data_IF_834003723421
#
_entry.id   IF_834003723421
#
_cell.length_a   1.000
_cell.length_b   1.000
_cell.length_c   1.000
_cell.angle_alpha   90.00
_cell.angle_beta   90.00
_cell.angle_gamma   90.00
#
_symmetry.space_group_name_H-M   'P 1'
#
loop_
_entity.id
_entity.type
_entity.pdbx_description
1 polymer ?
#
# COMPACT_ATOMS: atom_id res chain seq x y z
N UNK A 1 -29.53 24.78 15.30
CA UNK A 1 -31.24 24.11 15.97
C UNK A 1 -31.04 23.16 16.92
N UNK A 2 -30.96 23.94 18.21
CA UNK A 2 -30.85 22.97 19.61
C UNK A 2 -31.72 22.12 19.96
N UNK A 3 -31.87 21.27 19.68
CA UNK A 3 -32.43 19.78 20.48
C UNK A 3 -32.54 19.54 21.15
N UNK A 4 -33.13 19.84 22.33
CA UNK A 4 -33.30 19.57 23.68
C UNK A 4 -34.00 18.05 24.15
N UNK A 5 -33.10 17.19 25.02
CA UNK A 5 -34.03 16.08 25.43
C UNK A 5 -34.65 14.91 23.81
N UNK A 6 -33.44 14.09 23.45
CA UNK A 6 -33.63 13.44 22.88
C UNK A 6 -33.99 11.56 23.89
N UNK A 7 -35.06 10.83 23.65
CA UNK A 7 -34.60 9.41 24.05
C UNK A 7 -33.59 8.94 22.90
N UNK A 8 -32.51 7.83 23.33
CA UNK A 8 -31.76 7.18 22.56
C UNK A 8 -32.55 6.95 21.53
N UNK A 9 -33.70 6.40 21.47
CA UNK A 9 -34.50 5.74 20.08
C UNK A 9 -34.86 6.99 18.64
N UNK A 10 -34.82 8.26 19.36
CA UNK A 10 -34.94 9.07 18.44
C UNK A 10 -33.67 9.26 17.99
N UNK A 11 -32.72 9.81 19.04
CA UNK A 11 -31.00 10.29 17.99
C UNK A 11 -30.66 9.16 17.08
N UNK A 12 -30.95 7.84 17.34
CA UNK A 12 -30.72 6.65 16.36
C UNK A 12 -31.75 6.94 14.79
N UNK A 13 -33.13 7.35 15.22
CA UNK A 13 -34.23 7.52 13.91
C UNK A 13 -33.90 9.11 13.21
N UNK A 14 -33.11 9.73 13.71
CA UNK A 14 -33.07 11.23 13.06
C UNK A 14 -31.28 10.78 12.44
N UNK A 15 -30.40 9.71 12.73
CA UNK A 15 -29.55 9.30 11.75
C UNK A 15 -29.53 8.88 10.61
N UNK A 16 -30.49 7.71 11.06
CA UNK A 16 -31.38 6.67 10.34
C UNK A 16 -32.11 7.96 8.87
N UNK A 17 -32.63 8.70 9.33
CA UNK A 17 -33.71 9.44 8.32
C UNK A 17 -32.53 10.79 7.32
N UNK A 18 -31.67 11.14 8.30
CA UNK A 18 -30.58 11.66 7.58
C UNK A 18 -29.52 11.24 6.30
N UNK A 19 -29.16 9.74 6.68
CA UNK A 19 -28.74 8.86 5.86
C UNK A 19 -29.56 8.52 4.87
N UNK A 20 -31.39 8.20 5.10
CA UNK A 20 -31.85 7.69 3.92
C UNK A 20 -32.30 8.78 2.96
N UNK A 21 -31.46 10.11 3.47
CA UNK A 21 -31.32 11.45 2.43
C UNK A 21 -30.26 11.44 1.99
N UNK A 22 -29.56 10.76 1.54
CA UNK A 22 -28.28 10.53 1.49
C UNK A 22 -27.04 11.03 2.16
N UNK A 23 -27.06 12.29 2.93
CA UNK A 23 -26.42 12.80 3.75
C UNK A 23 -25.37 11.31 4.58
N UNK A 24 -24.12 12.00 4.05
CA UNK A 24 -22.92 11.84 5.14
C UNK A 24 -23.07 12.14 6.54
N UNK A 25 -23.53 11.44 7.43
CA UNK A 25 -23.98 11.97 8.94
C UNK A 25 -22.55 11.42 9.94
N UNK A 26 -22.10 12.62 10.35
CA UNK A 26 -20.72 12.80 11.67
C UNK A 26 -21.97 12.55 12.72
N UNK A 27 -22.19 11.65 13.68
CA UNK A 27 -22.58 11.98 15.00
C UNK A 27 -21.35 12.20 16.25
N UNK A 28 -21.67 13.24 17.14
CA UNK A 28 -20.79 13.36 18.58
C UNK A 28 -21.98 12.62 19.42
N UNK A 29 -21.08 12.08 20.52
CA UNK A 29 -21.78 11.19 21.63
C UNK A 29 -21.00 11.32 23.20
N UNK A 30 -21.57 11.40 24.43
CA UNK A 30 -21.09 11.10 25.49
C UNK A 30 -21.38 10.18 26.04
N UNK A 31 -22.86 10.00 26.20
CA UNK A 31 -23.20 8.66 27.07
C UNK A 31 -23.83 7.49 26.55
N UNK A 32 -24.04 6.47 27.57
CA UNK A 32 -24.42 5.05 27.13
C UNK A 32 -25.74 5.18 25.65
N UNK A 33 -26.26 6.39 26.28
CA UNK A 33 -27.35 6.06 25.33
C UNK A 33 -26.95 6.46 24.12
N UNK A 34 -26.24 7.15 23.61
CA UNK A 34 -25.55 7.63 22.33
C UNK A 34 -25.11 6.25 21.92
N UNK A 35 -24.76 5.40 22.35
CA UNK A 35 -24.30 3.83 21.42
C UNK A 35 -24.89 3.46 20.42
N UNK A 36 -25.92 3.29 20.29
CA UNK A 36 -26.68 2.99 19.16
C UNK A 36 -26.33 3.55 17.68
N UNK A 37 -26.69 5.07 18.24
CA UNK A 37 -26.97 6.23 17.17
C UNK A 37 -25.46 6.52 16.47
N UNK A 38 -24.54 6.41 17.61
CA UNK A 38 -23.41 7.12 17.18
C UNK A 38 -22.60 5.73 16.29
N UNK A 39 -22.68 4.23 16.86
CA UNK A 39 -22.80 3.31 15.62
C UNK A 39 -23.56 3.00 14.31
N UNK A 40 -24.89 3.83 14.45
CA UNK A 40 -25.35 3.45 13.17
C UNK A 40 -25.10 4.97 12.03
N UNK A 41 -24.09 6.05 12.79
CA UNK A 41 -23.81 7.52 12.15
C UNK A 41 -22.65 6.95 10.83
N UNK A 42 -22.46 7.39 9.56
CA UNK A 42 -21.49 7.12 9.35
C UNK A 42 -19.58 7.14 9.93
N UNK A 43 -20.04 8.59 10.51
CA UNK A 43 -18.85 8.77 11.59
C UNK A 43 -19.49 8.71 12.84
N UNK A 44 -19.06 8.07 14.30
CA UNK A 44 -19.42 8.37 15.33
C UNK A 44 -17.95 8.82 15.91
N UNK A 45 -18.03 9.79 17.05
CA UNK A 45 -17.36 10.79 17.48
C UNK A 45 -18.00 10.55 19.32
N UNK A 46 -16.73 10.33 19.55
CA UNK A 46 -16.84 10.19 21.28
C UNK A 46 -15.89 11.49 21.82
N UNK A 47 -16.56 12.13 22.03
CA UNK A 47 -16.13 13.48 23.38
C UNK A 47 -15.26 12.59 24.19
N UNK A 48 -13.71 13.67 24.30
CA UNK A 48 -13.02 14.04 25.41
C UNK A 48 -13.69 12.99 26.66
N UNK A 49 -14.45 13.22 27.66
CA UNK A 49 -15.33 12.82 28.85
C UNK A 49 -16.59 12.29 28.42
N UNK A 50 -16.50 11.11 27.41
CA UNK A 50 -17.44 10.40 26.47
C UNK A 50 -17.59 9.22 28.18
N UNK A 51 -18.77 8.47 28.18
CA UNK A 51 -18.34 6.51 28.52
C UNK A 51 -17.64 6.41 28.10
N UNK A 52 -16.56 5.34 29.13
CA UNK A 52 -16.06 3.61 28.00
C UNK A 52 -17.33 3.28 27.23
N UNK A 53 -18.49 3.49 27.20
CA UNK A 53 -19.69 2.82 25.94
C UNK A 53 -20.01 3.86 25.17
N UNK A 54 -19.68 5.07 25.25
CA UNK A 54 -19.83 5.53 23.79
C UNK A 54 -18.04 5.71 23.39
N UNK A 55 -17.30 5.74 23.96
CA UNK A 55 -15.92 5.54 23.40
C UNK A 55 -15.62 4.29 22.43
N UNK A 56 -16.64 3.11 23.08
CA UNK A 56 -16.38 1.59 22.42
C UNK A 56 -17.18 2.11 20.97
N UNK A 57 -18.62 2.64 21.22
CA UNK A 57 -19.32 2.71 20.39
C UNK A 57 -18.66 4.01 18.78
N UNK A 58 -17.95 4.65 19.09
CA UNK A 58 -17.46 5.55 18.29
C UNK A 58 -16.31 4.96 17.33
N UNK A 59 -15.95 5.56 16.38
CA UNK A 59 -15.09 5.25 15.05
C UNK A 59 -13.74 6.41 15.40
N UNK A 60 -14.36 7.12 15.89
CA UNK A 60 -12.83 8.59 16.40
C UNK A 60 -13.43 8.66 17.77
N UNK A 61 -12.26 9.03 18.76
CA UNK A 61 -12.58 9.85 19.76
C UNK A 61 -11.52 10.78 20.02
N UNK A 62 -12.33 11.84 20.47
CA UNK A 62 -11.27 12.78 20.90
C UNK A 62 -10.80 13.28 21.94
N UNK A 63 -9.44 13.67 22.20
CA UNK A 63 -8.66 13.91 23.24
C UNK A 63 -8.91 15.03 23.90
N UNK A 64 -9.67 15.87 23.26
CA UNK A 64 -9.59 17.59 23.84
C UNK A 64 -11.22 17.99 23.39
N UNK A 65 -11.73 18.53 24.74
CA UNK A 65 -12.88 19.03 24.43
C UNK A 65 -12.97 20.26 23.58
N UNK A 66 -14.19 20.44 22.92
CA UNK A 66 -14.54 21.46 22.05
C UNK A 66 -15.12 20.98 20.49
N UNK A 67 -15.83 21.65 19.97
CA UNK A 67 -15.98 21.80 18.35
C UNK A 67 -15.25 22.22 17.39
N UNK A 68 -14.24 22.85 18.11
CA UNK A 68 -13.16 23.30 16.85
C UNK A 68 -12.20 22.48 16.72
N UNK A 69 -12.22 21.16 17.60
CA UNK A 69 -11.21 20.13 17.62
C UNK A 69 -12.10 19.07 16.33
N UNK A 70 -13.18 18.95 16.26
CA UNK A 70 -13.69 18.36 14.95
C UNK A 70 -14.04 18.95 13.79
N UNK A 71 -14.21 20.03 13.77
CA UNK A 71 -13.59 21.05 12.24
C UNK A 71 -12.27 20.86 11.89
N UNK A 72 -11.11 21.06 12.69
CA UNK A 72 -9.80 20.77 12.21
C UNK A 72 -9.51 19.32 12.04
N UNK A 73 -10.09 18.14 12.41
CA UNK A 73 -10.00 17.19 12.29
C UNK A 73 -10.53 16.52 10.49
N UNK A 74 -11.67 16.97 10.20
CA UNK A 74 -12.69 17.43 8.91
C UNK A 74 -11.51 18.23 8.01
N UNK A 75 -10.96 19.18 8.57
CA UNK A 75 -10.12 19.42 7.71
C UNK A 75 -8.82 18.83 7.56
N UNK A 76 -8.36 18.32 8.11
CA UNK A 76 -7.42 17.65 8.62
C UNK A 76 -7.32 16.68 7.19
N UNK A 77 -8.85 15.82 7.79
CA UNK A 77 -9.19 14.54 6.84
C UNK A 77 -9.13 14.76 5.30
N UNK A 78 -9.86 15.55 4.98
CA UNK A 78 -9.88 16.45 3.86
C UNK A 78 -8.59 16.46 2.92
N UNK A 79 -7.65 16.82 3.53
CA UNK A 79 -5.81 17.05 3.52
C UNK A 79 -5.81 16.07 2.72
N UNK A 80 -5.30 14.99 3.77
CA UNK A 80 -4.93 13.66 3.51
C UNK A 80 -5.69 12.96 2.13
N UNK A 81 -7.48 13.22 2.22
CA UNK A 81 -8.13 12.60 1.03
C UNK A 81 -7.74 13.16 -0.29
N UNK A 82 -7.23 14.31 -0.56
CA UNK A 82 -6.65 15.13 -1.57
C UNK A 82 -5.20 14.07 -1.43
N UNK A 83 -4.20 14.10 -0.75
CA UNK A 83 -3.08 13.13 -1.50
C UNK A 83 -3.22 11.96 -1.45
N UNK A 84 -4.19 10.78 -1.10
CA UNK A 84 -4.80 9.68 -1.44
C UNK A 84 -5.38 9.98 -3.41
N UNK A 85 -6.11 11.14 -2.92
CA UNK A 85 -6.84 11.25 -4.44
C UNK A 85 -5.50 11.39 -5.61
N UNK A 86 -4.95 12.66 -5.91
CA UNK A 86 -3.63 12.54 -6.10
C UNK A 86 -2.61 11.36 -6.57
N UNK A 87 -2.36 10.68 -5.45
CA UNK A 87 -1.19 9.74 -5.70
C UNK A 87 -2.48 8.92 -6.68
N UNK A 88 -3.35 8.02 -6.82
CA UNK A 88 -4.48 7.37 -7.37
C UNK A 88 -4.23 7.79 -8.42
N UNK A 89 -4.13 9.01 -9.02
CA UNK A 89 -4.25 9.70 -10.41
C UNK A 89 -2.38 9.40 -10.98
N UNK A 90 -1.78 9.61 -10.32
CA UNK A 90 -0.49 9.44 -10.39
C UNK A 90 -0.25 7.94 -10.92
N UNK A 91 -0.83 7.16 -9.65
CA UNK A 91 -0.45 5.39 -9.98
C UNK A 91 -1.08 5.08 -11.36
N UNK A 92 -2.28 5.01 -11.50
CA UNK A 92 -2.99 5.02 -13.01
C UNK A 92 -1.98 5.66 -13.95
N UNK A 93 -1.62 6.62 -13.86
CA UNK A 93 -1.12 7.63 -14.98
C UNK A 93 0.21 7.10 -15.68
N UNK A 94 1.13 6.13 -14.54
CA UNK A 94 2.68 5.42 -15.06
C UNK A 94 2.40 4.61 -15.51
N UNK A 95 1.50 3.63 -14.73
CA UNK A 95 1.09 2.21 -15.44
C UNK A 95 0.22 2.11 -16.78
N UNK A 96 -0.58 3.13 -17.45
CA UNK A 96 -0.70 3.59 -18.64
C UNK A 96 0.24 3.74 -19.28
N UNK A 97 0.89 4.73 -18.86
CA UNK A 97 2.37 5.23 -19.92
C UNK A 97 3.32 3.97 -19.89
N UNK A 98 3.52 3.33 -19.34
CA UNK A 98 4.82 2.27 -19.27
C UNK A 98 4.26 0.79 -20.09
N UNK A 99 2.66 0.90 -19.44
CA UNK A 99 2.35 -0.53 -21.02
C UNK A 99 1.76 0.27 -21.86
N UNK A 100 1.64 1.42 -22.34
CA UNK A 100 0.96 1.69 -24.16
C UNK A 100 2.41 2.81 -24.59
N UNK A 101 3.33 3.27 -23.71
CA UNK A 101 4.38 3.81 -24.60
C UNK A 101 5.40 2.35 -24.84
N UNK A 102 5.59 1.71 -24.40
CA UNK A 102 6.94 0.60 -24.64
C UNK A 102 5.95 -0.50 -25.16
N UNK A 103 5.31 -0.68 -25.52
CA UNK A 103 3.87 -1.72 -26.77
C UNK A 103 4.29 -0.92 -27.65
N UNK A 104 3.76 0.20 -27.68
CA UNK A 104 3.92 1.04 -29.19
C UNK A 104 4.89 0.95 -29.37
N UNK A 105 6.08 1.51 -28.63
CA UNK A 105 7.67 1.64 -29.47
C UNK A 105 7.72 0.02 -30.04
N UNK A 106 7.75 -0.92 -29.32
CA UNK A 106 7.59 -2.36 -29.74
C UNK A 106 6.89 -3.03 -31.04
N UNK A 107 6.01 -2.61 -31.21
CA UNK A 107 5.22 -2.62 -32.07
C UNK A 107 5.61 -2.38 -33.46
N UNK A 108 5.91 -0.98 -33.49
CA UNK A 108 5.85 -0.20 -34.60
C UNK A 108 7.87 -0.27 -35.08
N UNK A 109 8.87 -0.01 -34.27
CA UNK A 109 9.73 -0.42 -34.32
C UNK A 109 10.30 -1.29 -33.95
N UNK A 110 9.43 -2.22 -33.63
CA UNK A 110 10.72 -3.91 -33.36
C UNK A 110 11.37 -3.60 -31.94
N UNK A 111 11.33 -2.74 -31.43
CA UNK A 111 12.45 -1.92 -30.15
C UNK A 111 12.27 -3.05 -28.68
N UNK A 112 13.02 -3.80 -28.77
CA UNK A 112 12.92 -4.62 -27.21
C UNK A 112 13.53 -3.48 -25.90
N UNK A 113 12.83 -3.33 -25.26
CA UNK A 113 13.34 -2.66 -23.50
C UNK A 113 13.88 -3.43 -22.82
N UNK A 114 14.79 -3.26 -22.54
CA UNK A 114 15.85 -4.50 -21.26
C UNK A 114 14.25 -3.97 -19.97
N UNK A 115 14.06 -4.70 -19.36
CA UNK A 115 13.12 -5.00 -18.35
C UNK A 115 14.20 -4.59 -17.11
N UNK A 116 15.16 -4.87 -16.73
CA UNK A 116 16.17 -4.56 -15.72
C UNK A 116 15.81 -2.81 -15.55
N UNK A 117 15.85 -2.08 -16.99
CA UNK A 117 15.99 -0.27 -17.17
C UNK A 117 14.61 -0.24 -16.18
N UNK A 118 13.36 -0.62 -16.39
CA UNK A 118 12.15 -0.87 -16.34
C UNK A 118 11.89 -0.79 -14.46
N UNK A 119 12.71 -1.79 -14.10
CA UNK A 119 12.50 -1.91 -12.63
C UNK A 119 13.43 -0.78 -12.08
N UNK A 120 14.62 -0.64 -12.61
CA UNK A 120 15.12 1.04 -11.36
C UNK A 120 14.23 1.65 -11.94
N UNK A 121 13.83 2.35 -12.98
CA UNK A 121 12.56 3.69 -12.82
C UNK A 121 11.31 2.61 -11.51
N UNK A 122 10.72 1.90 -11.47
CA UNK A 122 10.02 1.64 -10.43
C UNK A 122 10.58 1.63 -9.05
N UNK A 123 11.74 1.09 -8.66
CA UNK A 123 12.05 1.23 -7.75
C UNK A 123 12.47 2.91 -7.12
N UNK A 124 12.81 3.97 -7.97
CA UNK A 124 13.33 5.33 -7.75
C UNK A 124 11.84 5.82 -7.68
N UNK A 125 11.16 5.55 -8.62
CA UNK A 125 9.39 6.35 -8.30
C UNK A 125 8.96 5.74 -6.97
N UNK A 126 8.96 4.37 -6.55
CA UNK A 126 8.69 4.04 -5.28
C UNK A 126 9.54 5.00 -3.94
N UNK A 127 10.69 5.09 -4.25
CA UNK A 127 11.32 5.93 -3.08
C UNK A 127 10.52 7.90 -3.07
N UNK A 128 10.55 8.19 -4.23
CA UNK A 128 9.84 8.91 -4.48
C UNK A 128 8.68 9.47 -4.03
N UNK A 129 7.84 8.68 -4.04
CA UNK A 129 6.25 8.26 -4.29
C UNK A 129 5.96 8.44 -2.22
N UNK A 130 7.08 8.13 -1.52
CA UNK A 130 7.13 8.27 -0.23
C UNK A 130 6.54 9.59 0.48
N UNK A 131 7.13 10.64 -0.33
CA UNK A 131 7.30 11.94 -0.10
C UNK A 131 5.71 12.77 -0.10
N UNK A 132 5.27 12.01 -0.91
CA UNK A 132 3.72 12.58 -1.17
C UNK A 132 2.99 12.45 -0.22
N UNK A 133 3.14 11.79 0.98
CA UNK A 133 2.59 11.32 2.06
C UNK A 133 2.73 12.26 2.83
N UNK A 134 3.71 13.30 2.82
CA UNK A 134 3.79 14.27 4.09
C UNK A 134 4.00 15.59 2.76
N UNK A 135 3.30 15.82 2.00
CA UNK A 135 2.90 16.60 0.86
C UNK A 135 2.19 17.70 1.20
N UNK A 136 2.14 19.41 1.08
CA UNK A 136 1.45 20.27 1.44
C UNK A 136 0.26 20.26 0.62
N UNK A 137 -0.93 20.20 0.58
CA UNK A 137 -1.84 20.09 -0.30
C UNK A 137 -3.27 21.00 0.00
N UNK A 138 -3.89 21.37 -0.53
CA UNK A 138 -4.69 22.69 0.05
C UNK A 138 -5.90 21.13 0.29
N UNK A 139 -7.07 21.59 1.27
CA UNK A 139 -8.01 20.37 1.44
C UNK A 139 -9.11 21.26 0.52
N UNK A 140 -9.93 20.66 0.20
CA UNK A 140 -10.61 20.64 -0.49
C UNK A 140 -11.90 21.93 0.34
N UNK A 141 -12.86 22.38 -0.13
CA UNK A 141 -13.84 23.48 0.73
C UNK A 141 -15.13 22.54 1.04
N UNK A 142 -15.07 21.76 0.02
CA UNK A 142 -16.39 21.03 -0.22
C UNK A 142 -16.27 19.31 0.01
N UNK A 143 -17.05 18.59 0.80
CA UNK A 143 -17.19 17.68 1.15
C UNK A 143 -16.55 16.60 -0.28
N UNK A 144 -15.70 16.13 -0.09
CA UNK A 144 -15.87 15.36 -1.81
C UNK A 144 -15.52 13.84 -1.41
N UNK A 145 -16.26 13.18 -2.66
CA UNK A 145 -16.28 11.60 -2.68
C UNK A 145 -15.24 10.97 -3.40
N UNK A 146 -15.23 9.86 -3.07
CA UNK A 146 -14.18 8.73 -4.37
C UNK A 146 -15.09 8.56 -5.41
N UNK A 147 -14.65 9.18 -6.30
CA UNK A 147 -15.36 9.39 -7.78
C UNK A 147 -14.10 8.75 -8.43
N UNK A 148 -14.46 7.22 -8.35
CA UNK A 148 -13.30 6.44 -9.33
C UNK A 148 -12.92 6.63 -10.74
N UNK A 149 -14.13 6.82 -11.52
CA UNK A 149 -14.42 6.66 -12.85
C UNK A 149 -13.66 8.04 -12.95
N UNK A 150 -13.60 8.91 -12.27
CA UNK A 150 -13.03 10.57 -12.91
C UNK A 150 -11.69 10.35 -12.64
N UNK A 151 -11.25 9.64 -11.37
CA UNK A 151 -9.68 9.89 -11.26
C UNK A 151 -9.22 8.68 -12.07
N UNK A 152 -9.57 8.05 -12.46
CA UNK A 152 -9.16 6.47 -13.21
C UNK A 152 -9.06 7.08 -14.86
N UNK A 153 -10.26 7.91 -15.01
CA UNK A 153 -10.33 8.74 -16.60
C UNK A 153 -9.03 9.88 -16.74
N UNK A 154 -9.22 10.40 -15.70
CA UNK A 154 -8.04 11.27 -15.75
C UNK A 154 -6.37 10.82 -15.60
N UNK A 155 -6.39 9.80 -14.93
CA UNK A 155 -5.17 8.77 -15.14
C UNK A 155 -4.62 8.79 -16.67
N UNK A 156 -5.77 7.68 -17.39
CA UNK A 156 -5.66 7.33 -18.46
C UNK A 156 -4.79 8.32 -19.25
N UNK A 157 -6.20 9.35 -19.23
CA UNK A 157 -5.76 10.88 -20.37
C UNK A 157 -4.32 11.39 -20.20
N UNK A 158 -3.66 11.34 -18.89
CA UNK A 158 -2.30 12.15 -18.45
C UNK A 158 -1.61 10.75 -18.90
N UNK A 159 -1.56 9.31 -18.58
CA UNK A 159 -0.44 8.82 -19.03
C UNK A 159 -0.51 8.17 -20.57
N UNK A 160 -1.40 8.44 -20.97
CA UNK A 160 -1.73 8.20 -22.50
C UNK A 160 -1.11 9.61 -23.24
N UNK A 161 -1.51 10.94 -22.92
CA UNK A 161 -0.15 11.92 -23.32
C UNK A 161 1.16 11.77 -23.22
N UNK A 162 1.65 11.23 -21.99
CA UNK A 162 2.50 10.40 -21.80
C UNK A 162 2.96 9.67 -22.63
N UNK A 163 2.51 8.92 -22.86
CA UNK A 163 3.00 7.39 -23.92
C UNK A 163 2.81 8.13 -25.21
N UNK A 164 2.52 8.54 -25.21
CA UNK A 164 2.32 9.59 -27.21
C UNK A 164 3.63 10.38 -27.34
N UNK A 165 3.63 10.92 -25.84
CA UNK A 165 5.43 12.26 -26.28
C UNK A 165 6.36 10.98 -26.16
N UNK A 166 6.15 9.70 -25.64
CA UNK A 166 7.90 8.90 -25.70
C UNK A 166 7.65 8.48 -26.75
N UNK A 167 6.55 7.82 -27.76
CA UNK A 167 6.67 7.37 -29.16
C UNK A 167 7.26 8.52 -29.81
N UNK A 168 6.63 9.53 -29.68
CA UNK A 168 7.19 11.11 -30.59
C UNK A 168 8.87 10.85 -30.27
N UNK A 169 9.43 11.23 -29.07
CA UNK A 169 10.28 11.05 -28.82
C UNK A 169 11.37 10.33 -29.30
N UNK A 170 10.95 9.03 -29.24
CA UNK A 170 11.18 8.00 -30.23
C UNK A 170 12.09 7.89 -31.41
N UNK A 171 10.62 8.41 -32.02
CA UNK A 171 10.74 8.78 -33.52
C UNK A 171 11.58 9.73 -33.61
N UNK A 172 11.70 11.33 -33.04
CA UNK A 172 12.61 12.12 -33.49
C UNK A 172 14.11 11.81 -33.01
N UNK A 173 14.29 10.54 -32.86
CA UNK A 173 15.59 9.99 -32.06
C UNK A 173 16.44 9.41 -32.86
N UNK A 174 15.35 8.54 -33.35
CA UNK A 174 15.56 7.14 -34.50
C UNK A 174 15.28 7.32 -36.02
N UNK A 175 14.35 8.05 -35.95
CA UNK A 175 14.03 8.02 -37.48
C UNK A 175 14.24 9.49 -38.48
N UNK A 176 14.85 10.69 -37.15
CA UNK A 176 15.05 12.13 -38.15
C UNK A 176 16.48 12.06 -36.97
N UNK A 177 17.01 13.42 -37.71
CA UNK A 177 18.13 14.35 -37.26
C UNK A 177 18.09 15.28 -36.94
N UNK A 178 16.40 15.33 -35.98
CA UNK A 178 16.36 16.74 -35.48
C UNK A 178 17.07 17.31 -34.23
N UNK A 179 17.61 16.40 -33.40
CA UNK A 179 18.70 16.54 -32.33
C UNK A 179 19.69 16.90 -32.97
N UNK A 180 20.60 16.23 -33.75
CA UNK A 180 22.01 16.64 -34.21
C UNK A 180 21.82 18.13 -35.02
N UNK A 181 20.78 18.23 -35.49
CA UNK A 181 20.57 19.35 -36.29
C UNK A 181 20.27 20.62 -35.32
N UNK A 182 19.70 20.69 -34.76
CA UNK A 182 19.19 21.72 -33.39
C UNK A 182 19.86 22.07 -32.37
N UNK A 183 20.21 20.77 -31.98
CA UNK A 183 21.21 21.14 -30.74
C UNK A 183 22.45 20.73 -30.82
N UNK A 184 23.21 20.29 -32.00
CA UNK A 184 24.74 20.26 -32.34
C UNK A 184 25.05 18.81 -31.47
N UNK A 185 24.18 17.93 -31.11
CA UNK A 185 24.48 16.68 -30.59
C UNK A 185 25.13 15.45 -31.37
N UNK A 186 25.40 14.42 -31.19
CA UNK A 186 26.48 13.46 -31.89
C UNK A 186 24.84 12.71 -32.13
N UNK A 187 24.47 12.09 -33.41
CA UNK A 187 23.73 11.14 -33.60
C UNK A 187 23.78 10.33 -32.82
N UNK A 188 22.69 9.88 -32.50
CA UNK A 188 22.46 8.58 -31.46
C UNK A 188 21.14 6.87 -32.18
N UNK A 189 21.40 7.76 -33.14
CA UNK A 189 20.31 6.39 -34.76
C UNK A 189 20.59 5.17 -34.20
N UNK A 190 22.00 4.72 -34.57
CA UNK A 190 22.30 3.42 -35.09
C UNK A 190 22.69 2.75 -33.84
N UNK A 191 23.09 3.37 -32.30
CA UNK A 191 23.62 2.81 -31.48
C UNK A 191 22.27 2.73 -30.59
N UNK A 192 21.87 1.23 -30.28
CA UNK A 192 20.69 0.52 -29.35
C UNK A 192 21.21 1.07 -28.09
N UNK A 193 22.14 1.15 -27.89
CA UNK A 193 22.60 1.59 -26.06
C UNK A 193 22.23 3.19 -25.75
N UNK A 194 22.86 3.51 -26.77
CA UNK A 194 22.75 4.99 -26.74
C UNK A 194 20.90 5.77 -26.42
N UNK A 195 20.20 5.06 -27.33
CA UNK A 195 19.21 5.30 -27.98
C UNK A 195 17.89 4.72 -26.43
N UNK A 196 18.34 3.40 -26.24
CA UNK A 196 17.92 3.23 -24.66
C UNK A 196 18.14 3.78 -23.44
N UNK A 197 19.34 4.05 -23.51
CA UNK A 197 19.62 5.09 -22.61
C UNK A 197 19.09 6.87 -22.52
N UNK A 198 19.00 6.99 -23.17
CA UNK A 198 18.15 8.34 -24.08
C UNK A 198 17.01 8.11 -23.41
N UNK A 199 16.35 6.95 -23.95
CA UNK A 199 14.51 6.76 -23.92
C UNK A 199 14.58 6.48 -22.19
N UNK A 200 15.45 5.71 -21.02
CA UNK A 200 15.36 5.64 -20.17
C UNK A 200 15.27 7.01 -19.05
N UNK A 201 16.31 7.96 -19.75
CA UNK A 201 16.34 8.89 -19.17
C UNK A 201 14.90 10.36 -19.02
N UNK A 202 14.61 10.17 -20.36
CA UNK A 202 13.38 10.96 -20.57
C UNK A 202 12.21 10.07 -19.96
N UNK A 203 12.21 9.33 -19.80
CA UNK A 203 10.61 8.68 -19.09
C UNK A 203 10.97 8.60 -17.88
N UNK A 204 12.11 8.56 -17.15
CA UNK A 204 12.45 8.61 -15.66
C UNK A 204 11.69 10.18 -15.29
N UNK A 205 12.75 10.89 -16.03
CA UNK A 205 12.14 12.42 -15.86
C UNK A 205 10.91 12.86 -15.51
N UNK A 206 10.29 12.83 -16.58
CA UNK A 206 8.79 12.63 -16.98
C UNK A 206 8.26 11.99 -16.08
N UNK A 207 8.34 11.48 -15.19
CA UNK A 207 7.35 9.87 -14.46
C UNK A 207 7.60 10.93 -13.27
N UNK A 208 8.45 11.33 -13.16
CA UNK A 208 8.65 12.02 -11.59
C UNK A 208 8.18 13.74 -11.64
N UNK A 209 8.09 14.04 -12.98
CA UNK A 209 7.44 15.34 -13.12
C UNK A 209 6.24 15.36 -12.96
N UNK A 210 5.51 14.45 -13.20
CA UNK A 210 4.25 14.06 -13.32
C UNK A 210 3.54 14.31 -12.05
N UNK A 211 4.22 13.76 -10.51
CA UNK A 211 4.07 14.05 -9.12
C UNK A 211 3.41 15.76 -9.05
N UNK A 212 4.47 16.66 -10.09
CA UNK A 212 4.14 17.91 -10.22
C UNK A 212 2.66 18.78 -10.44
N UNK A 213 2.01 17.94 -11.14
CA UNK A 213 1.52 17.83 -12.65
C UNK A 213 0.12 17.03 -11.27
N UNK A 214 -0.06 15.97 -10.95
CA UNK A 214 -1.14 15.44 -10.51
C UNK A 214 -0.97 16.09 -8.74
N UNK A 215 -0.43 16.54 -8.39
CA UNK A 215 -0.96 17.23 -7.22
C UNK A 215 -1.29 18.86 -7.09
N UNK A 216 -1.54 19.33 -8.19
CA UNK A 216 -1.69 20.25 -8.63
C UNK A 216 -2.95 20.26 -8.88
N UNK A 217 -4.18 21.19 -8.32
CA UNK A 217 -5.06 21.63 -8.94
C UNK A 217 -5.31 22.65 -10.31
N UNK A 218 -4.34 23.65 -10.11
CA UNK A 218 -3.95 24.78 -10.79
C UNK A 218 -2.87 24.21 -11.87
N UNK A 219 -2.52 25.42 -12.52
CA UNK A 219 -1.00 25.58 -12.70
C UNK A 219 0.06 24.64 -12.30
N UNK A 220 0.89 23.72 -11.63
CA UNK A 220 2.09 23.21 -11.24
C UNK A 220 3.00 23.86 -11.06
N UNK A 221 3.64 25.09 -11.23
CA UNK A 221 4.06 26.25 -11.33
C UNK A 221 3.91 27.07 -10.08
N UNK A 222 2.03 27.28 -9.75
CA UNK A 222 1.76 28.09 -8.82
C UNK A 222 1.21 27.91 -7.17
N UNK A 223 1.01 26.01 -7.71
CA UNK A 223 1.23 25.64 -6.01
C UNK A 223 2.91 25.29 -6.06
N UNK A 224 2.94 25.96 -4.78
CA UNK A 224 4.38 25.56 -3.89
C UNK A 224 4.53 23.79 -3.65
N UNK A 225 5.64 23.11 -4.17
CA UNK A 225 5.47 21.62 -3.62
C UNK A 225 6.36 22.01 -2.51
N UNK A 226 6.50 20.95 -1.57
CA UNK A 226 6.82 20.72 -0.32
C UNK A 226 8.52 20.63 -0.36
N UNK A 227 9.15 21.22 0.23
CA UNK A 227 11.10 21.16 0.21
C UNK A 227 11.14 18.84 0.38
N UNK A 228 10.46 18.34 0.82
CA UNK A 228 11.04 17.26 0.78
C UNK A 228 10.58 16.75 -0.95
N UNK A 229 9.50 17.09 -1.37
CA UNK A 229 9.26 16.78 -2.68
C UNK A 229 10.35 16.97 -3.73
N UNK A 230 10.85 18.38 -3.44
CA UNK A 230 11.93 19.34 -4.07
C UNK A 230 12.89 18.32 -4.26
N UNK A 231 13.58 18.33 -2.93
CA UNK A 231 14.70 17.48 -2.50
C UNK A 231 15.01 16.20 -2.72
N UNK A 232 13.72 15.04 -2.99
CA UNK A 232 13.38 14.49 -3.63
C UNK A 232 13.57 14.25 -5.30
N UNK A 233 12.87 14.51 -5.92
CA UNK A 233 13.27 15.19 -7.02
C UNK A 233 14.66 15.14 -7.43
N UNK A 234 15.26 16.22 -6.89
CA UNK A 234 16.18 16.74 -6.96
C UNK A 234 17.89 15.40 -6.87
N UNK A 235 17.42 14.83 -6.17
CA UNK A 235 18.11 13.55 -5.43
C UNK A 235 17.95 12.24 -6.56
N UNK A 236 16.72 12.32 -6.94
CA UNK A 236 16.51 11.02 -7.64
C UNK A 236 16.87 11.28 -9.29
N UNK A 237 17.42 12.55 -9.86
CA UNK A 237 17.45 13.52 -11.09
C UNK A 237 18.76 13.23 -11.33
N UNK A 238 19.90 13.57 -10.10
CA UNK A 238 20.81 13.44 -9.47
C UNK A 238 21.93 11.41 -9.84
N UNK A 239 21.11 10.93 -8.96
CA UNK A 239 20.60 9.31 -9.08
C UNK A 239 21.01 8.56 -9.98
N UNK A 240 20.07 9.43 -11.04
CA UNK A 240 20.37 8.68 -12.59
C UNK A 240 21.20 9.45 -13.62
N UNK A 241 21.46 10.39 -13.24
CA UNK A 241 22.73 11.02 -14.07
C UNK A 241 23.75 10.06 -14.40
N UNK A 242 24.27 9.36 -13.29
CA UNK A 242 25.24 9.49 -12.52
C UNK A 242 25.46 7.52 -12.54
N UNK A 243 24.95 6.73 -13.98
CA UNK A 243 24.80 5.22 -13.97
C UNK A 243 26.29 4.67 -13.05
N UNK A 244 27.54 5.19 -12.81
CA UNK A 244 28.29 4.33 -12.33
C UNK A 244 28.46 4.64 -10.69
N UNK A 245 27.37 5.29 -10.51
CA UNK A 245 27.14 5.18 -8.94
C UNK A 245 26.25 3.39 -8.78
N UNK A 246 26.00 3.10 -9.43
CA UNK A 246 25.15 1.88 -9.16
C UNK A 246 25.61 0.88 -9.76
N UNK A 247 26.42 0.64 -10.76
CA UNK A 247 27.20 -0.35 -10.53
C UNK A 247 28.61 -0.26 -9.08
N UNK A 248 28.95 0.85 -8.29
CA UNK A 248 29.52 0.72 -7.05
C UNK A 248 28.48 0.53 -5.99
N UNK A 249 27.67 0.52 -5.90
CA UNK A 249 26.98 -0.36 -5.05
C UNK A 249 26.48 -1.90 -5.32
N UNK A 250 27.02 -2.36 -5.85
CA UNK A 250 27.33 -3.94 -5.86
C UNK A 250 26.27 -4.84 -6.48
N UNK A 251 25.26 -3.93 -7.42
CA UNK A 251 24.15 -4.90 -8.72
C UNK A 251 25.36 -5.43 -9.62
N UNK A 252 26.47 -5.37 -9.51
CA UNK A 252 27.26 -5.92 -10.85
C UNK A 252 27.30 -7.59 -10.38
N UNK A 253 26.92 -8.11 -9.11
CA UNK A 253 26.55 -9.39 -8.57
C UNK A 253 25.35 -9.81 -8.92
N UNK A 254 24.20 -8.84 -8.43
CA UNK A 254 23.11 -8.97 -8.64
C UNK A 254 22.46 -9.09 -10.45
N UNK A 255 23.20 -8.50 -10.99
CA UNK A 255 22.74 -8.76 -12.67
C UNK A 255 23.40 -9.95 -13.45
N UNK A 256 24.83 -10.76 -12.11
CA UNK A 256 25.66 -12.08 -12.64
C UNK A 256 24.25 -12.70 -11.71
N UNK A 257 23.96 -12.97 -10.95
CA UNK A 257 22.90 -13.79 -10.34
C UNK A 257 21.48 -14.35 -11.07
N UNK A 258 20.98 -12.76 -11.68
CA UNK A 258 20.02 -13.10 -12.67
C UNK A 258 19.87 -13.39 -13.99
N UNK A 259 20.77 -13.33 -14.29
CA UNK A 259 21.66 -14.03 -15.31
C UNK A 259 21.23 -15.53 -15.24
N UNK A 260 22.25 -15.98 -14.36
CA UNK A 260 21.58 -17.51 -14.03
C UNK A 260 20.27 -18.07 -13.85
N UNK A 261 19.67 -17.13 -14.23
CA UNK A 261 18.16 -17.82 -13.40
C UNK A 261 17.19 -17.85 -14.63
N UNK A 262 17.17 -17.16 -15.66
CA UNK A 262 16.39 -17.14 -16.55
C UNK A 262 17.21 -17.74 -18.18
N UNK A 263 17.03 -19.33 -18.28
CA UNK A 263 17.38 -19.84 -19.51
C UNK A 263 17.01 -18.98 -20.66
N UNK A 264 18.64 -18.52 -21.10
CA UNK A 264 17.64 -17.85 -22.56
C UNK A 264 17.84 -19.22 -23.70
N UNK A 265 16.28 -18.68 -24.42
CA UNK A 265 15.69 -19.40 -25.15
C UNK A 265 16.35 -18.65 -26.71
N UNK A 266 16.99 -19.44 -27.35
CA UNK A 266 17.28 -19.19 -28.74
C UNK A 266 18.56 -20.94 -29.40
N UNK A 267 17.92 -21.79 -29.87
CA UNK A 267 19.06 -23.00 -30.11
C UNK A 267 18.98 -22.67 -31.86
N UNK A 268 20.34 -22.08 -32.30
CA UNK A 268 21.00 -22.20 -33.55
C UNK A 268 21.48 -23.19 -33.77
N UNK A 269 20.45 -23.90 -35.14
CA UNK A 269 20.23 -25.16 -35.71
C UNK A 269 21.94 -24.62 -36.50
N UNK A 270 22.66 -25.80 -36.06
CA UNK A 270 24.03 -26.24 -37.09
C UNK A 270 24.36 -27.87 -37.16
N UNK A 271 24.29 -28.34 -38.86
CA UNK A 271 24.61 -29.58 -39.36
C UNK A 271 25.85 -30.34 -38.72
N UNK A 272 26.08 -31.59 -38.48
CA UNK A 272 27.19 -32.29 -38.04
C UNK A 272 27.80 -32.79 -39.54
N UNK A 273 29.49 -32.49 -38.90
CA UNK A 273 29.98 -33.57 -40.19
C UNK A 273 31.84 -33.98 -39.09
N UNK A 274 31.92 -34.91 -38.93
CA UNK A 274 33.26 -35.37 -38.89
C UNK A 274 34.25 -35.22 -37.80
N UNK A 275 34.87 -35.72 -36.68
CA UNK A 275 36.15 -36.61 -36.65
C UNK A 275 35.66 -37.48 -35.33
N UNK A 276 36.44 -38.82 -36.11
CA UNK A 276 36.55 -40.25 -35.08
C UNK A 276 37.37 -40.25 -33.84
N UNK A 277 37.23 -40.78 -32.90
CA UNK A 277 38.32 -42.15 -32.18
C UNK A 277 37.55 -41.86 -30.73
N UNK A 278 36.99 -42.77 -30.65
CA UNK A 278 37.52 -44.13 -30.21
C UNK A 278 38.99 -44.24 -29.40
N UNK A 279 38.39 -44.59 -28.11
CA UNK A 279 38.48 -45.20 -26.92
C UNK A 279 37.93 -46.08 -25.81
N UNK A 280 37.43 -46.66 -25.29
CA UNK A 280 37.08 -48.20 -25.21
C UNK A 280 37.69 -48.05 -23.86
N UNK A 281 37.00 -48.56 -22.82
CA UNK A 281 37.61 -49.08 -21.37
C UNK A 281 36.48 -49.03 -20.16
N UNK A 282 35.35 -49.46 -19.93
CA UNK A 282 34.70 -49.76 -18.48
C UNK A 282 36.03 -51.28 -18.18
N UNK A 283 35.46 -51.89 -16.97
CA UNK A 283 34.82 -51.56 -15.41
C UNK A 283 35.12 -51.52 -14.29
N UNK A 284 34.44 -50.99 -13.02
CA UNK A 284 34.01 -51.58 -11.85
C UNK A 284 35.39 -51.58 -11.20
N UNK A 285 34.57 -52.11 -9.62
CA UNK A 285 33.75 -51.49 -8.47
C UNK A 285 34.70 -50.99 -7.32
N UNK A 286 33.99 -50.81 -5.79
CA UNK A 286 34.37 -50.87 -4.28
C UNK A 286 34.55 -49.52 -3.64
N UNK A 287 34.72 -49.28 -2.39
CA UNK A 287 33.82 -49.35 -1.58
C UNK A 287 33.85 -48.39 -0.64
N UNK A 288 32.79 -47.82 0.08
CA UNK A 288 32.37 -48.10 1.60
C UNK A 288 32.77 -47.26 2.46
N UNK A 289 31.75 -47.09 3.48
CA UNK A 289 31.69 -46.80 5.20
C UNK A 289 31.76 -45.26 5.70
N UNK A 290 29.90 -45.68 6.47
CA UNK A 290 30.09 -44.33 6.80
C UNK A 290 31.00 -44.64 8.65
N UNK A 291 30.81 -43.16 9.44
CA UNK A 291 30.79 -43.12 10.67
C UNK A 291 30.19 -41.51 10.87
N UNK A 292 29.15 -41.29 11.72
CA UNK A 292 28.68 -40.11 12.99
C UNK A 292 29.28 -39.86 13.71
N UNK A 293 28.90 -38.93 14.91
CA UNK A 293 28.33 -37.98 14.80
C UNK A 293 28.43 -36.59 15.58
N UNK A 294 27.98 -35.52 15.73
CA UNK A 294 27.71 -34.56 17.07
C UNK A 294 27.89 -33.22 16.24
N UNK A 295 26.60 -32.38 17.29
CA UNK A 295 26.06 -31.51 17.74
C UNK A 295 27.27 -29.68 17.17
N UNK A 296 26.83 -28.91 16.83
CA UNK A 296 26.03 -27.71 18.09
C UNK A 296 25.68 -26.69 17.38
N UNK A 297 24.50 -26.23 18.20
CA UNK A 297 23.65 -24.80 18.17
C UNK A 297 23.14 -24.29 16.98
N UNK A 298 22.22 -24.23 16.54
CA UNK A 298 20.73 -23.38 16.24
C UNK A 298 20.10 -22.53 17.54
N UNK A 299 20.70 -21.19 17.75
CA UNK A 299 19.96 -20.63 18.89
C UNK A 299 19.15 -20.07 17.88
N UNK A 300 17.60 -20.76 18.38
CA UNK A 300 16.49 -19.99 18.12
C UNK A 300 15.70 -19.22 18.99
N UNK A 301 16.10 -17.61 18.90
CA UNK A 301 15.38 -16.46 19.79
C UNK A 301 13.90 -16.48 19.38
N UNK A 302 12.89 -17.15 20.82
CA UNK A 302 11.80 -16.39 20.19
C UNK A 302 11.47 -14.47 20.29
N UNK A 303 10.46 -14.37 19.66
CA UNK A 303 10.27 -12.81 19.63
C UNK A 303 9.05 -12.71 21.08
N UNK A 304 9.82 -11.88 22.12
CA UNK A 304 9.07 -11.80 23.63
C UNK A 304 7.70 -10.52 22.62
N UNK A 305 7.08 -10.50 23.79
CA UNK A 305 5.74 -9.56 24.28
C UNK A 305 6.60 -8.17 23.15
N UNK A 306 5.75 -7.45 22.35
CA UNK A 306 5.45 -6.13 21.86
C UNK A 306 4.87 -5.45 22.41
N UNK A 307 5.80 -4.56 23.45
CA UNK A 307 4.76 -3.70 24.06
C UNK A 307 4.19 -2.37 23.02
N UNK A 308 3.32 -1.66 23.37
CA UNK A 308 2.69 -0.68 22.52
C UNK A 308 3.68 0.10 22.07
N UNK A 309 3.92 -0.39 20.50
CA UNK A 309 5.15 1.41 19.68
C UNK A 309 4.09 1.81 19.12
N UNK A 310 4.09 3.31 20.10
CA UNK A 310 3.81 4.51 18.95
C UNK A 310 4.41 4.93 18.20
N UNK A 311 3.76 5.05 17.14
CA UNK A 311 4.45 5.63 15.81
C UNK A 311 4.55 7.19 16.16
N UNK A 312 5.89 8.35 16.49
CA UNK A 312 6.06 9.18 16.55
C UNK A 312 5.61 10.03 15.08
N UNK A 313 4.01 10.46 15.01
CA UNK A 313 3.55 11.98 14.31
C UNK A 313 3.28 12.62 15.22
N UNK A 314 4.07 13.61 15.49
CA UNK A 314 4.13 14.78 16.23
C UNK A 314 3.79 15.86 15.28
N UNK A 315 2.42 15.85 14.89
CA UNK A 315 1.30 17.23 14.96
C UNK A 315 0.02 17.24 14.80
N UNK A 316 -0.65 16.50 15.39
CA UNK A 316 -2.48 16.80 16.18
C UNK A 316 -2.68 15.19 17.17
N UNK A 317 -2.00 15.12 18.32
CA UNK A 317 -2.50 14.12 19.54
C UNK A 317 -3.83 14.68 19.71
N UNK A 318 -4.36 15.07 18.98
CA UNK A 318 -5.96 15.56 19.21
C UNK A 318 -7.39 14.46 18.95
N UNK A 319 -6.88 13.01 18.23
CA UNK A 319 -7.80 11.77 17.88
C UNK A 319 -7.28 11.06 17.71
N UNK A 320 -7.54 9.44 18.69
CA UNK A 320 -7.18 8.22 18.63
C UNK A 320 -8.26 7.84 18.00
N UNK A 321 -7.38 6.81 16.84
CA UNK A 321 -7.97 6.12 16.06
C UNK A 321 -7.68 4.45 16.51
N UNK A 322 -9.02 3.93 16.76
CA UNK A 322 -8.60 2.43 17.27
C UNK A 322 -8.54 1.10 16.63
N UNK A 323 -7.95 0.12 16.71
CA UNK A 323 -7.53 -1.10 16.12
C UNK A 323 -8.27 -2.17 16.25
N UNK A 324 -8.50 -1.85 17.14
CA UNK A 324 -9.54 -3.45 17.86
C UNK A 324 -10.88 -3.47 16.75
N UNK A 325 -10.72 -4.93 15.68
CA UNK A 325 -12.04 -4.92 15.04
C UNK A 325 -12.64 -5.90 16.28
N UNK A 326 -14.05 -5.53 16.36
CA UNK A 326 -14.91 -6.38 17.57
C UNK A 326 -14.94 -6.22 18.77
N UNK A 327 -13.86 -5.20 19.20
CA UNK A 327 -13.88 -5.20 20.97
C UNK A 327 -14.49 -6.61 21.97
N UNK A 328 -13.75 -7.45 22.01
CA UNK A 328 -13.59 -8.71 22.61
C UNK A 328 -14.95 -9.15 22.53
N UNK A 329 -16.15 -9.10 21.94
CA UNK A 329 -17.13 -10.05 22.00
C UNK A 329 -17.26 -11.24 22.79
N UNK A 330 -16.25 -11.88 21.93
CA UNK A 330 -15.73 -13.40 22.52
C UNK A 330 -14.97 -13.17 23.86
N UNK A 331 -14.52 -12.33 24.49
CA UNK A 331 -13.87 -12.58 25.81
C UNK A 331 -15.53 -11.85 26.66
N UNK A 332 -16.45 -11.28 26.27
CA UNK A 332 -17.48 -10.72 26.80
C UNK A 332 -18.66 -12.02 27.01
N UNK A 333 -18.71 -12.64 25.84
CA UNK A 333 -19.39 -13.80 25.91
C UNK A 333 -19.15 -14.80 26.62
N UNK A 334 -17.91 -15.04 26.35
CA UNK A 334 -17.29 -16.17 27.90
C UNK A 334 -16.72 -15.63 28.82
N UNK A 335 -16.92 -14.57 29.45
CA UNK A 335 -17.37 -13.46 30.57
C UNK A 335 -18.59 -13.46 31.33
N UNK A 336 -19.64 -13.66 30.57
CA UNK A 336 -21.14 -13.91 30.37
C UNK A 336 -21.23 -15.13 30.86
N UNK A 337 -20.61 -16.29 30.23
CA UNK A 337 -21.41 -17.55 30.69
C UNK A 337 -20.55 -17.94 31.27
N UNK A 338 -19.59 -17.59 31.57
CA UNK A 338 -18.48 -18.17 33.15
C UNK A 338 -19.67 -17.14 34.21
N UNK A 339 -19.94 -16.35 34.15
CA UNK A 339 -21.05 -15.42 35.37
C UNK A 339 -22.64 -16.37 35.51
N UNK A 340 -22.81 -16.84 34.24
CA UNK A 340 -24.19 -17.80 34.43
C UNK A 340 -23.72 -18.88 35.38
N UNK A 341 -22.54 -19.57 34.69
CA UNK A 341 -22.16 -20.97 35.84
C UNK A 341 -21.78 -20.47 37.36
N UNK A 342 -21.51 -19.52 37.84
CA UNK A 342 -21.19 -19.05 39.25
C UNK A 342 -22.67 -19.12 39.46
N UNK A 343 -23.68 -18.42 39.12
CA UNK A 343 -25.45 -18.49 39.47
C UNK A 343 -26.24 -19.81 39.47
N UNK A 344 -25.47 -20.99 38.65
CA UNK A 344 -26.05 -21.97 39.02
C UNK A 344 -25.22 -23.23 39.56
N UNK A 345 -24.22 -22.39 40.50
CA UNK A 345 -24.03 -23.20 41.73
C UNK A 345 -23.00 -24.42 41.42
N UNK A 346 -22.25 -24.21 40.21
CA UNK A 346 -21.30 -25.17 39.81
C UNK A 346 -19.40 -24.34 39.68
N UNK A 347 -18.98 -25.16 40.45
CA UNK A 347 -17.43 -24.55 40.61
C UNK A 347 -16.79 -23.93 39.24
N UNK A 348 -16.74 -23.36 39.36
CA UNK A 348 -15.02 -23.11 38.55
C UNK A 348 -13.92 -24.10 38.64
N UNK A 349 -14.16 -25.46 37.29
CA UNK A 349 -12.48 -25.79 37.44
C UNK A 349 -11.62 -24.55 37.55
N UNK A 350 -10.40 -25.00 38.06
CA UNK A 350 -9.01 -24.80 38.61
C UNK A 350 -8.16 -23.83 37.54
N UNK A 351 -8.16 -22.84 37.35
CA UNK A 351 -7.88 -21.86 36.61
C UNK A 351 -5.95 -22.35 36.21
N UNK A 352 -5.43 -23.27 37.04
CA UNK A 352 -4.04 -23.12 36.95
C UNK A 352 -3.64 -23.68 35.40
N UNK A 353 -4.48 -24.78 34.65
CA UNK A 353 -3.72 -25.88 33.79
C UNK A 353 -4.24 -25.23 32.35
N UNK A 354 -5.55 -24.05 32.57
CA UNK A 354 -6.17 -24.09 30.94
C UNK A 354 -5.26 -23.23 30.27
N UNK A 355 -4.14 -22.54 30.17
CA UNK A 355 -3.34 -21.66 29.23
C UNK A 355 -2.25 -22.77 28.44
N UNK A 356 -2.04 -23.87 28.39
CA UNK A 356 -0.98 -24.13 27.47
C UNK A 356 -1.60 -25.13 26.92
N UNK A 357 -2.01 -25.51 25.87
CA UNK A 357 -2.36 -26.11 24.27
C UNK A 357 -3.60 -25.44 23.80
N UNK A 358 -2.76 -25.73 22.24
CA UNK A 358 -3.52 -25.39 21.29
C UNK A 358 -5.10 -26.23 20.88
N UNK A 359 -5.34 -27.09 21.80
CA UNK A 359 -6.25 -28.15 21.49
C UNK A 359 -8.15 -27.61 21.98
N UNK A 360 -7.42 -26.59 22.77
CA UNK A 360 -8.96 -25.10 23.74
C UNK A 360 -9.82 -24.61 22.76
N UNK A 361 -9.24 -24.53 21.51
CA UNK A 361 -9.99 -23.52 20.66
C UNK A 361 -11.18 -24.51 20.45
N UNK A 362 -11.21 -25.50 19.64
CA UNK A 362 -11.63 -26.58 18.82
C UNK A 362 -13.07 -27.03 20.17
N UNK A 363 -12.65 -27.36 21.05
CA UNK A 363 -13.36 -27.55 22.10
C UNK A 363 -14.69 -26.15 22.79
N UNK A 364 -14.05 -25.14 23.34
CA UNK A 364 -14.77 -23.92 23.45
C UNK A 364 -15.51 -23.73 21.87
N UNK A 365 -15.65 -23.70 20.87
CA UNK A 365 -16.42 -23.67 19.78
C UNK A 365 -17.33 -24.71 19.81
N UNK A 366 -17.16 -26.25 20.02
CA UNK A 366 -18.13 -27.39 19.71
C UNK A 366 -19.50 -27.20 21.29
N UNK A 367 -18.60 -26.57 22.15
CA UNK A 367 -19.42 -26.31 23.32
C UNK A 367 -20.58 -25.51 23.01
N UNK A 368 -20.02 -24.21 22.44
CA UNK A 368 -20.95 -22.55 22.25
C UNK A 368 -21.76 -23.43 20.66
N UNK A 369 -22.00 -24.28 20.45
CA UNK A 369 -22.56 -24.73 19.27
C UNK A 369 -23.93 -25.69 19.74
N UNK A 370 -23.44 -27.15 20.77
CA UNK A 370 -24.40 -27.55 21.36
C UNK A 370 -25.21 -26.48 22.16
N UNK A 371 -24.73 -25.47 22.92
CA UNK A 371 -25.43 -24.83 23.56
C UNK A 371 -26.46 -24.03 22.71
N UNK A 372 -26.26 -23.59 21.31
CA UNK A 372 -27.07 -23.10 20.65
C UNK A 372 -27.99 -23.73 19.91
N UNK A 373 -27.93 -25.05 19.53
CA UNK A 373 -28.69 -26.35 19.40
C UNK A 373 -29.61 -26.54 20.25
N UNK A 374 -29.23 -26.40 21.78
CA UNK A 374 -30.40 -26.89 23.24
C UNK A 374 -31.26 -25.11 23.21
N UNK A 375 -30.91 -23.97 23.01
CA UNK A 375 -31.16 -23.37 22.78
C UNK A 375 -32.32 -23.21 22.03
N UNK A 376 -32.08 -23.58 20.62
CA UNK A 376 -33.00 -23.73 19.44
C UNK A 376 -34.41 -24.64 19.86
N UNK A 377 -33.84 -25.90 20.22
CA UNK A 377 -34.47 -27.00 20.98
C UNK A 377 -35.62 -26.53 22.04
N UNK A 378 -35.59 -25.59 22.54
CA UNK A 378 -36.25 -24.90 23.73
C UNK A 378 -37.03 -23.98 22.90
N UNK A 379 -36.97 -23.42 21.78
CA UNK A 379 -37.67 -22.16 21.46
C UNK A 379 -38.54 -22.80 20.31
#
# INVERSE_FOLDING_TARGET
MTICWFAAEHKYEIVKRLQDRKHICGMTGDGVNDAPALKKADIGIAVADATDAARSASDIVLTEPGLSVIVSAVLTSRAIFQRMKNYTIYAVSITIRIVLGFMLIALIWRFDFDPFMVLIIAILNDGTIMTISKDRVKPSPLPDSWKLREIFATGVVLGAYLAIMTVVFFWLAHATDFFPEKFGVRPIRDNHEELTAALYLQVSIISQALIFVTRSRSWSFVERPGFLLIAAFIAAQLLRKNPRHWVGMGWDHLALQLDHLLPSRHPQVHHPLRSQRQSLGQPSPEQGRHASPSLLHLHTRKPNSISSQRCPCLTMMQTAFTTKKDYGRGEREAQWALAQRTLHGLQPADTSDLFNDKSSYRELSEIAEQAKRRAEVAR
#
